data_IF_993996294917
#
_entry.id   IF_993996294917
#
_cell.length_a   1.000
_cell.length_b   1.000
_cell.length_c   1.000
_cell.angle_alpha   90.00
_cell.angle_beta   90.00
_cell.angle_gamma   90.00
#
_symmetry.space_group_name_H-M   'P 1'
#
loop_
_entity.id
_entity.type
_entity.pdbx_description
1 polymer ?
#
# COMPACT_ATOMS: atom_id res chain seq x y z
N UNK A 1 -6.85 50.63 51.13
CA UNK A 1 -7.56 49.61 50.31
C UNK A 1 -6.58 49.47 49.46
N UNK A 2 -6.23 47.77 49.31
CA UNK A 2 -5.33 47.24 48.97
C UNK A 2 -5.25 46.90 47.45
N UNK A 3 -4.86 47.68 46.01
CA UNK A 3 -5.08 47.04 45.06
C UNK A 3 -4.18 46.38 44.49
N UNK A 4 -4.40 45.18 44.57
CA UNK A 4 -3.76 43.88 43.97
C UNK A 4 -3.20 44.52 42.57
N UNK A 5 -1.81 44.66 42.35
CA UNK A 5 -1.42 44.29 41.47
C UNK A 5 -1.43 43.01 40.91
N UNK A 6 -2.44 42.83 39.64
CA UNK A 6 -2.29 41.36 38.97
C UNK A 6 -0.89 40.75 38.15
N UNK A 7 -0.46 39.74 38.72
CA UNK A 7 0.63 38.60 37.73
C UNK A 7 0.48 38.96 36.83
N UNK A 8 0.75 39.87 35.89
CA UNK A 8 1.11 39.64 34.53
C UNK A 8 1.41 38.63 33.85
N UNK A 9 0.73 37.30 33.67
CA UNK A 9 1.40 36.33 33.45
C UNK A 9 1.54 36.33 31.91
N UNK A 10 2.85 36.45 31.42
CA UNK A 10 3.53 37.00 30.09
C UNK A 10 3.05 35.72 29.31
N UNK A 11 2.50 35.96 28.09
CA UNK A 11 1.94 35.38 26.74
C UNK A 11 3.13 34.11 26.73
N UNK A 12 2.56 32.78 27.00
CA UNK A 12 3.17 31.76 26.29
C UNK A 12 3.67 31.83 25.14
N UNK A 13 5.07 32.02 24.70
CA UNK A 13 5.39 31.65 23.19
C UNK A 13 4.34 30.32 22.75
N UNK A 14 3.55 30.58 21.20
CA UNK A 14 2.89 29.73 20.85
C UNK A 14 3.66 28.79 20.40
N UNK A 15 3.24 27.33 20.24
CA UNK A 15 4.29 26.53 20.44
C UNK A 15 4.73 26.77 18.62
N UNK A 16 5.81 26.63 18.43
CA UNK A 16 6.55 27.13 16.84
C UNK A 16 6.05 26.25 16.01
N UNK A 17 5.27 26.45 14.96
CA UNK A 17 4.89 26.00 14.02
C UNK A 17 5.65 24.29 13.82
N UNK A 18 6.09 23.27 13.93
CA UNK A 18 6.52 22.14 13.93
C UNK A 18 6.49 21.67 12.24
N UNK A 19 7.92 21.94 12.38
CA UNK A 19 8.45 21.89 10.41
C UNK A 19 7.44 21.00 10.25
N UNK A 20 6.86 21.10 8.95
CA UNK A 20 6.15 20.01 8.13
C UNK A 20 7.19 18.98 7.33
N UNK A 21 7.59 17.95 7.53
CA UNK A 21 8.54 17.62 7.65
C UNK A 21 8.12 16.50 6.48
N UNK A 22 7.92 17.66 5.08
CA UNK A 22 7.78 16.23 4.08
C UNK A 22 8.68 15.23 4.06
N UNK A 23 8.36 14.38 4.57
CA UNK A 23 9.12 12.71 4.47
C UNK A 23 9.59 12.64 2.88
N UNK A 24 10.64 12.21 3.30
CA UNK A 24 11.22 11.91 1.69
C UNK A 24 10.90 10.54 1.74
N UNK A 25 9.95 9.60 1.21
CA UNK A 25 10.06 8.14 1.26
C UNK A 25 11.50 7.55 1.52
N UNK A 26 12.19 6.95 2.86
CA UNK A 26 13.13 6.53 2.69
C UNK A 26 13.16 5.08 1.81
N UNK A 27 14.08 4.88 1.13
CA UNK A 27 13.93 3.48 0.47
C UNK A 27 13.92 2.53 0.74
N UNK A 28 14.61 2.72 2.26
CA UNK A 28 14.67 1.46 3.60
C UNK A 28 13.95 1.68 4.36
N UNK A 29 12.67 2.28 4.66
CA UNK A 29 12.08 2.02 6.07
C UNK A 29 12.21 0.88 7.43
N UNK A 30 12.29 1.25 8.64
CA UNK A 30 12.59 -0.35 9.17
C UNK A 30 11.56 -1.13 9.13
N UNK A 31 11.55 -2.33 9.62
CA UNK A 31 9.95 -2.88 9.66
C UNK A 31 9.27 -2.52 10.59
N UNK A 32 9.21 -2.11 11.98
CA UNK A 32 8.43 -1.39 12.56
C UNK A 32 7.74 0.17 11.98
N UNK A 33 8.48 0.65 10.86
CA UNK A 33 7.30 1.81 9.81
C UNK A 33 6.75 1.63 9.17
N UNK A 34 7.39 0.26 8.28
CA UNK A 34 6.91 -0.37 7.31
C UNK A 34 5.82 -1.15 8.08
N UNK A 35 5.37 -1.72 8.92
CA UNK A 35 4.92 -2.12 9.71
C UNK A 35 3.25 -0.99 10.02
N UNK A 36 3.65 0.42 10.51
CA UNK A 36 2.73 1.35 10.85
C UNK A 36 2.22 2.07 9.36
N UNK A 37 2.98 2.08 8.44
CA UNK A 37 2.32 2.01 6.89
C UNK A 37 1.66 1.60 6.80
N UNK A 38 1.74 0.30 6.83
CA UNK A 38 0.76 -0.80 5.92
C UNK A 38 -0.26 -0.70 6.88
N UNK A 39 -0.94 -0.65 8.05
CA UNK A 39 -2.05 -0.19 8.87
C UNK A 39 -2.56 0.96 8.88
N UNK A 40 -1.84 2.02 8.57
CA UNK A 40 -2.61 3.28 8.12
C UNK A 40 -3.17 3.00 6.71
N UNK A 41 -2.77 2.43 5.95
CA UNK A 41 -3.36 2.10 4.64
C UNK A 41 -4.42 1.35 4.66
N UNK A 42 -4.52 0.82 5.37
CA UNK A 42 -5.38 -0.35 5.59
C UNK A 42 -6.65 0.17 6.13
N UNK A 43 -6.76 1.22 7.30
CA UNK A 43 -7.66 1.88 7.56
C UNK A 43 -8.26 2.71 6.60
N UNK A 44 -7.61 3.20 5.70
CA UNK A 44 -8.06 4.27 4.76
C UNK A 44 -9.09 3.20 3.78
N UNK A 45 -8.47 1.82 3.37
CA UNK A 45 -9.01 0.75 2.71
C UNK A 45 -10.17 0.46 3.37
N UNK A 46 -10.43 0.20 4.38
CA UNK A 46 -11.88 0.18 5.80
C UNK A 46 -13.08 0.69 5.62
N UNK A 47 -12.44 1.78 5.19
CA UNK A 47 -13.51 3.09 4.89
C UNK A 47 -13.95 3.18 3.22
N UNK A 48 -13.40 2.52 2.31
CA UNK A 48 -13.68 2.72 0.66
C UNK A 48 -15.00 2.15 0.37
N UNK A 49 -15.86 2.77 -0.10
CA UNK A 49 -16.98 2.44 -1.02
C UNK A 49 -16.98 0.66 -1.59
N UNK A 50 -17.82 -0.05 -1.17
CA UNK A 50 -17.48 -1.25 -1.81
C UNK A 50 -16.90 -1.31 -3.90
N UNK A 51 -18.18 -0.44 -4.14
CA UNK A 51 -18.21 0.01 -5.84
C UNK A 51 -17.01 0.38 -6.30
N UNK A 52 -16.13 1.12 -5.43
CA UNK A 52 -14.93 1.42 -6.09
C UNK A 52 -13.65 0.56 -5.63
N UNK A 53 -14.02 -0.43 -4.66
CA UNK A 53 -12.55 -1.92 -4.78
C UNK A 53 -13.25 -2.30 -5.68
N UNK A 54 -14.56 -2.70 -5.73
CA UNK A 54 -14.74 -3.15 -7.19
C UNK A 54 -14.16 -3.77 -8.54
N UNK A 55 -14.11 -2.09 -8.84
CA UNK A 55 -14.01 -1.31 -9.87
C UNK A 55 -12.27 -1.89 -10.13
N UNK A 56 -11.65 -1.23 -9.14
CA UNK A 56 -10.19 -1.34 -8.34
C UNK A 56 -9.71 -3.03 -8.79
N UNK A 57 -10.29 -3.54 -8.37
CA UNK A 57 -10.16 -5.02 -8.02
C UNK A 57 -10.60 -5.88 -9.55
N UNK A 58 -11.59 -5.29 -10.44
CA UNK A 58 -11.79 -5.76 -11.90
C UNK A 58 -10.89 -5.22 -12.98
N UNK A 59 -9.67 -3.78 -12.35
CA UNK A 59 -8.57 -3.48 -13.11
C UNK A 59 -7.24 -4.13 -13.00
N UNK A 60 -7.50 -4.78 -11.83
CA UNK A 60 -6.31 -5.46 -11.22
C UNK A 60 -6.22 -6.89 -11.83
N UNK A 61 -7.37 -7.22 -11.95
CA UNK A 61 -7.83 -8.93 -12.68
C UNK A 61 -7.01 -8.48 -13.98
N UNK A 62 -7.46 -7.52 -14.71
CA UNK A 62 -7.47 -7.48 -16.04
C UNK A 62 -5.91 -7.50 -16.23
N UNK A 63 -4.97 -6.77 -15.22
CA UNK A 63 -3.49 -6.20 -15.38
C UNK A 63 -2.75 -8.17 -15.05
N UNK A 64 -3.28 -9.02 -13.72
CA UNK A 64 -2.68 -10.16 -14.05
C UNK A 64 -2.92 -10.82 -15.44
N UNK A 65 -4.64 -11.20 -15.82
CA UNK A 65 -4.50 -11.68 -16.88
C UNK A 65 -3.71 -11.52 -18.20
N UNK A 66 -3.38 -9.97 -18.29
CA UNK A 66 -2.56 -9.60 -19.72
C UNK A 66 -1.21 -10.19 -19.12
N UNK A 67 -0.66 -10.18 -17.70
CA UNK A 67 0.85 -10.31 -17.61
C UNK A 67 0.72 -12.29 -17.89
N UNK A 68 -0.37 -13.19 -17.27
CA UNK A 68 -0.56 -14.37 -17.70
C UNK A 68 -0.53 -15.02 -19.36
N UNK A 69 -1.46 -14.09 -19.50
CA UNK A 69 -1.49 -14.36 -21.09
C UNK A 69 0.14 -13.83 -21.62
N UNK A 70 0.41 -12.65 -21.39
CA UNK A 70 1.74 -12.86 -22.38
C UNK A 70 3.12 -13.34 -21.45
N UNK A 71 3.23 -13.82 -19.93
CA UNK A 71 3.58 -14.81 -19.79
C UNK A 71 3.52 -16.28 -20.57
N UNK A 72 2.39 -16.93 -20.95
CA UNK A 72 2.26 -17.99 -21.97
C UNK A 72 2.67 -17.87 -23.13
N UNK A 73 2.26 -16.61 -23.67
CA UNK A 73 2.91 -16.11 -25.12
C UNK A 73 4.35 -16.30 -25.21
N UNK A 74 5.07 -15.61 -24.31
CA UNK A 74 6.90 -15.82 -24.26
C UNK A 74 7.47 -17.28 -24.55
N UNK A 75 6.96 -18.22 -23.25
CA UNK A 75 7.03 -19.11 -22.27
C UNK A 75 6.78 -20.18 -23.92
N UNK A 76 5.59 -19.91 -24.91
CA UNK A 76 5.86 -20.72 -25.95
C UNK A 76 6.32 -21.07 -26.60
N UNK A 77 6.62 -22.81 -26.75
CA UNK A 77 7.86 -23.48 -27.81
C UNK A 77 9.53 -22.86 -26.72
N UNK A 78 9.52 -21.98 -26.12
CA UNK A 78 10.89 -21.38 -25.39
C UNK A 78 11.37 -22.23 -24.85
N UNK A 79 11.13 -23.65 -24.66
CA UNK A 79 11.83 -24.39 -23.82
C UNK A 79 12.51 -25.24 -24.33
N UNK A 80 11.90 -25.41 -26.02
CA UNK A 80 12.48 -26.22 -27.07
C UNK A 80 13.86 -25.19 -27.25
N UNK A 81 14.37 -24.05 -27.02
CA UNK A 81 15.42 -23.91 -27.81
C UNK A 81 16.32 -23.55 -26.51
N UNK A 82 15.84 -22.82 -25.17
CA UNK A 82 16.98 -22.52 -24.04
C UNK A 82 16.56 -23.11 -22.84
N UNK A 83 16.12 -24.16 -22.81
CA UNK A 83 15.49 -25.07 -21.88
C UNK A 83 14.42 -24.83 -20.84
N UNK A 84 13.88 -25.91 -19.89
CA UNK A 84 12.75 -25.48 -19.44
C UNK A 84 12.81 -24.30 -17.84
N UNK A 85 14.11 -24.55 -17.55
CA UNK A 85 14.23 -23.59 -16.96
C UNK A 85 14.62 -22.55 -17.11
N UNK A 86 15.27 -22.16 -17.82
CA UNK A 86 15.53 -20.86 -18.24
C UNK A 86 14.21 -19.95 -19.57
N UNK A 87 13.33 -20.74 -19.71
CA UNK A 87 11.92 -20.60 -20.45
C UNK A 87 10.73 -20.19 -18.65
N UNK A 88 11.14 -20.60 -17.71
CA UNK A 88 10.08 -20.48 -16.57
C UNK A 88 10.52 -19.27 -16.18
N UNK A 89 11.97 -19.09 -15.98
CA UNK A 89 12.60 -17.87 -15.58
C UNK A 89 12.05 -16.52 -16.25
N UNK A 90 12.40 -16.64 -17.76
CA UNK A 90 11.43 -15.47 -18.44
C UNK A 90 10.17 -15.59 -18.05
N UNK A 91 9.20 -16.57 -18.50
CA UNK A 91 8.11 -16.10 -17.78
C UNK A 91 8.01 -15.73 -16.43
N UNK A 92 8.52 -15.89 -15.83
CA UNK A 92 8.27 -15.24 -14.24
C UNK A 92 9.08 -13.90 -14.23
N UNK A 93 9.65 -13.55 -14.70
CA UNK A 93 10.31 -11.99 -15.22
C UNK A 93 9.16 -10.81 -16.24
N UNK A 94 8.65 -11.44 -17.10
CA UNK A 94 7.32 -11.42 -17.84
C UNK A 94 6.27 -10.87 -17.37
N UNK A 95 6.11 -12.20 -16.07
CA UNK A 95 4.39 -12.19 -15.10
C UNK A 95 4.95 -10.71 -14.30
N UNK A 96 5.91 -10.89 -13.60
CA UNK A 96 5.87 -9.35 -12.91
C UNK A 96 6.21 -7.86 -13.37
N UNK A 97 5.99 -8.06 -14.57
CA UNK A 97 5.22 -6.70 -15.35
C UNK A 97 3.83 -6.18 -14.99
N UNK A 98 2.62 -7.55 -14.95
CA UNK A 98 1.59 -7.44 -14.47
C UNK A 98 1.45 -6.98 -12.82
N UNK A 99 2.35 -6.81 -11.87
CA UNK A 99 2.14 -6.64 -10.47
C UNK A 99 2.66 -5.20 -10.31
N UNK A 100 3.85 -4.83 -11.42
CA UNK A 100 3.85 -3.36 -11.89
C UNK A 100 2.87 -2.73 -12.10
N UNK A 101 2.29 -3.16 -13.19
CA UNK A 101 1.28 -2.32 -13.25
C UNK A 101 0.27 -2.06 -12.75
N UNK A 102 -0.21 -3.18 -11.69
CA UNK A 102 -1.19 -2.88 -10.02
C UNK A 102 -0.53 -1.96 -9.39
N UNK A 103 0.63 -1.66 -9.58
CA UNK A 103 1.29 -0.78 -8.47
C UNK A 103 1.05 0.43 -9.15
N UNK A 104 1.68 0.82 -10.20
CA UNK A 104 1.24 1.86 -11.27
C UNK A 104 -0.11 2.60 -11.32
N UNK A 105 -1.29 1.63 -11.57
CA UNK A 105 -2.41 1.61 -11.64
C UNK A 105 -3.25 2.12 -10.26
N UNK A 106 -2.14 1.68 -9.40
CA UNK A 106 -3.50 1.86 -7.89
C UNK A 106 -4.10 1.10 -8.00
N UNK A 107 -4.23 -0.51 -8.42
CA UNK A 107 -5.06 -1.04 -8.57
C UNK A 107 -5.48 -1.87 -7.48
N UNK A 108 -6.57 -2.53 -6.82
CA UNK A 108 -7.08 -3.02 -5.39
C UNK A 108 -6.68 -4.49 -5.63
N UNK A 109 -5.84 -5.24 -5.43
CA UNK A 109 -5.46 -6.27 -5.95
C UNK A 109 -6.02 -7.44 -4.01
N UNK A 110 -6.75 -8.46 -4.31
CA UNK A 110 -7.40 -8.70 -3.19
C UNK A 110 -6.45 -9.19 -2.24
N UNK A 111 -4.98 -9.53 -2.61
CA UNK A 111 -3.27 -9.96 -1.72
C UNK A 111 -3.06 -8.64 -0.92
N UNK A 112 -3.04 -7.94 -1.66
CA UNK A 112 -2.84 -6.43 -0.64
C UNK A 112 -4.33 -6.59 0.09
N UNK A 113 -5.51 -6.34 0.06
CA UNK A 113 -6.90 -6.72 1.13
C UNK A 113 -6.44 -7.08 2.01
N UNK A 114 -5.80 -8.84 1.94
CA UNK A 114 -5.38 -9.58 2.71
C UNK A 114 -4.29 -8.97 3.70
N UNK A 115 -3.97 -8.16 3.43
CA UNK A 115 -2.58 -7.40 4.35
C UNK A 115 -3.77 -6.10 5.47
N UNK A 116 -5.06 -6.24 5.15
CA UNK A 116 -6.14 -5.41 5.93
C UNK A 116 -5.99 -6.13 7.42
N UNK A 117 -5.11 -7.36 7.70
CA UNK A 117 -5.25 -8.84 9.17
C UNK A 117 -4.10 -7.65 10.00
N UNK A 118 -3.28 -6.82 9.42
CA UNK A 118 -2.14 -6.31 10.49
C UNK A 118 -3.12 -5.03 10.77
N UNK A 119 -3.79 -4.49 10.86
CA UNK A 119 -4.52 -3.65 11.13
C UNK A 119 -5.46 -4.13 12.24
N UNK A 120 -6.43 -5.26 12.09
CA UNK A 120 -7.36 -5.96 12.56
C UNK A 120 -6.52 -6.97 14.13
N UNK A 121 -5.15 -6.85 13.71
CA UNK A 121 -4.38 -7.26 14.68
C UNK A 121 -4.24 -6.24 16.09
N UNK A 122 -3.68 -5.50 15.25
CA UNK A 122 -3.62 -3.65 16.00
C UNK A 122 -4.85 -3.31 16.66
N UNK A 123 -6.37 -4.16 16.14
CA UNK A 123 -7.29 -3.36 17.03
C UNK A 123 -8.03 -2.24 16.33
N UNK A 124 -7.15 -1.90 15.13
CA UNK A 124 -7.96 -0.26 14.39
C UNK A 124 -8.80 -0.25 13.47
N UNK A 125 -8.89 -1.75 13.05
CA UNK A 125 -10.28 -2.23 12.28
C UNK A 125 -11.03 -3.26 13.16
N UNK A 126 -12.74 -3.18 12.84
CA UNK A 126 -13.03 -4.12 13.06
C UNK A 126 -13.38 -5.13 12.03
N UNK A 127 -13.94 -6.53 12.62
CA UNK A 127 -13.74 -8.05 12.10
C UNK A 127 -14.99 -7.41 10.89
N UNK A 128 -15.87 -6.62 10.78
CA UNK A 128 -16.81 -6.48 9.93
C UNK A 128 -16.16 -5.40 8.79
N UNK A 129 -15.07 -4.75 9.26
CA UNK A 129 -14.43 -3.99 8.13
C UNK A 129 -13.68 -5.23 6.80
N UNK A 130 -13.43 -5.55 7.59
CA UNK A 130 -12.31 -7.09 6.96
C UNK A 130 -12.78 -7.73 5.43
N UNK A 131 -14.46 -7.64 6.10
CA UNK A 131 -15.11 -8.78 4.80
C UNK A 131 -15.73 -7.08 3.50
#
# INVERSE_FOLDING_TARGET
>A
MNFAIGDAETPQPEPAPQPVTVALPNACDSPKAVAATTVGNAEKKAVSPFFNLLVLGILAGCYIALAGALSTVVTNDLALYVGDGLSRLVGGLVFSLGLILVVIGGAELFTGNTLMVTAWLEGKISGRQLA
#
